data_IF_794531101012
#
_entry.id   IF_794531101012
#
_cell.length_a   1.000
_cell.length_b   1.000
_cell.length_c   1.000
_cell.angle_alpha   90.00
_cell.angle_beta   90.00
_cell.angle_gamma   90.00
#
_symmetry.space_group_name_H-M   'P 1'
#
loop_
_entity.id
_entity.type
_entity.pdbx_description
1 polymer ?
#
# COMPACT_ATOMS: atom_id res chain seq x y z
N UNK A 1 0.33 -13.69 -15.33
CA UNK A 1 0.26 -12.66 -14.21
C UNK A 1 1.87 -13.05 -13.41
N UNK A 2 2.15 -11.92 -13.18
CA UNK A 2 3.85 -11.84 -12.36
C UNK A 2 3.26 -12.59 -11.17
N UNK A 3 4.41 -13.21 -10.40
CA UNK A 3 4.61 -13.25 -9.15
C UNK A 3 3.96 -11.99 -8.38
N UNK A 4 4.27 -12.22 -6.99
CA UNK A 4 4.29 -10.82 -6.43
C UNK A 4 5.97 -10.62 -6.02
N UNK A 5 6.69 -9.73 -5.68
CA UNK A 5 7.81 -9.76 -5.43
C UNK A 5 7.85 -10.27 -3.60
N UNK A 6 9.13 -10.94 -2.86
CA UNK A 6 8.56 -11.57 -2.20
C UNK A 6 9.30 -10.35 -1.14
N UNK A 7 9.32 -10.54 -0.10
CA UNK A 7 9.69 -9.27 1.09
C UNK A 7 10.93 -9.33 1.32
N UNK A 8 12.18 -10.28 0.91
CA UNK A 8 13.38 -9.99 0.82
C UNK A 8 13.95 -9.27 -0.49
N UNK A 9 13.02 -9.05 -1.70
CA UNK A 9 12.94 -8.26 -2.79
C UNK A 9 12.63 -6.82 -2.48
N UNK A 10 11.85 -6.83 -1.32
CA UNK A 10 10.85 -5.49 -1.52
C UNK A 10 11.36 -4.68 -0.29
N UNK A 11 13.20 -5.49 0.36
CA UNK A 11 13.75 -5.11 1.34
C UNK A 11 14.52 -3.43 1.03
N UNK A 12 14.79 -3.49 -0.33
CA UNK A 12 15.72 -2.00 -0.04
C UNK A 12 14.84 -0.97 -0.65
N UNK A 13 13.86 -0.83 -0.82
CA UNK A 13 13.41 0.15 -1.38
C UNK A 13 12.64 1.12 -0.48
N UNK A 14 12.82 2.31 -0.51
CA UNK A 14 12.28 3.55 0.85
C UNK A 14 10.95 3.30 0.70
N UNK A 15 9.93 3.44 -0.44
CA UNK A 15 8.48 3.60 -0.70
C UNK A 15 8.34 2.52 -1.43
N UNK A 16 7.18 2.31 -2.06
CA UNK A 16 6.48 1.42 -3.11
C UNK A 16 4.88 1.81 -3.57
N UNK A 17 4.97 1.61 -4.60
CA UNK A 17 3.98 2.49 -5.16
C UNK A 17 3.29 0.96 -5.66
N UNK A 18 1.99 0.81 -5.38
CA UNK A 18 1.11 -0.07 -5.59
C UNK A 18 -0.73 0.36 -6.39
N UNK A 19 -0.33 0.10 -8.10
CA UNK A 19 -1.31 0.23 -8.28
C UNK A 19 -2.04 -0.76 -8.75
N UNK A 20 -2.43 -1.50 -8.49
CA UNK A 20 -2.96 -2.71 -9.24
C UNK A 20 -4.33 -2.70 -9.47
N UNK A 21 -4.98 -3.82 -10.82
CA UNK A 21 -5.97 -4.49 -10.72
C UNK A 21 -7.09 -3.86 -10.05
N UNK A 22 -8.38 -3.70 -10.77
CA UNK A 22 -9.42 -3.70 -10.16
C UNK A 22 -9.98 -4.37 -8.98
N UNK A 23 -9.28 -5.97 -9.18
CA UNK A 23 -9.75 -6.89 -7.85
C UNK A 23 -8.33 -6.70 -6.94
N UNK A 24 -7.62 -5.61 -7.09
CA UNK A 24 -6.41 -5.54 -6.37
C UNK A 24 -5.75 -6.28 -6.09
N UNK A 25 -4.73 -6.21 -5.05
CA UNK A 25 -3.32 -6.76 -4.88
C UNK A 25 -3.25 -7.93 -3.96
N UNK A 26 -3.77 -8.06 -3.20
CA UNK A 26 -4.39 -9.03 -2.34
C UNK A 26 -2.71 -9.82 -1.66
N UNK A 27 -2.26 -10.82 -2.61
CA UNK A 27 -0.75 -11.82 -2.53
C UNK A 27 0.46 -10.39 -2.06
N UNK A 28 -0.13 -9.29 -2.98
CA UNK A 28 2.03 -8.44 -2.86
C UNK A 28 1.27 -7.32 -1.92
N UNK A 29 -0.13 -7.20 -1.43
CA UNK A 29 -0.23 -6.33 -0.34
C UNK A 29 0.23 -6.69 1.06
N UNK A 30 -0.25 -8.38 1.09
CA UNK A 30 0.17 -9.20 2.01
C UNK A 30 1.75 -9.22 2.24
N UNK A 31 2.59 -9.37 1.29
CA UNK A 31 4.13 -9.22 1.60
C UNK A 31 4.41 -8.14 1.87
N UNK A 32 3.61 -6.73 1.32
CA UNK A 32 4.30 -5.63 1.48
C UNK A 32 4.14 -5.28 3.32
N UNK A 33 3.00 -5.89 3.72
CA UNK A 33 2.37 -5.63 4.89
C UNK A 33 3.69 -6.38 6.00
N UNK A 34 4.60 -6.83 5.30
CA UNK A 34 5.21 -8.46 6.44
C UNK A 34 6.86 -7.88 5.84
N UNK A 35 7.20 -6.43 4.81
CA UNK A 35 8.18 -6.35 4.34
C UNK A 35 8.97 -5.25 5.80
N UNK A 36 10.04 -4.98 4.47
CA UNK A 36 10.46 -3.78 5.73
C UNK A 36 10.55 -2.52 4.84
N UNK A 37 9.83 -2.01 3.90
CA UNK A 37 9.38 -0.79 3.15
C UNK A 37 8.83 0.09 4.33
N UNK A 38 9.34 1.07 4.51
CA UNK A 38 8.59 1.98 5.60
C UNK A 38 7.17 3.02 5.00
N UNK A 39 7.34 3.16 3.71
CA UNK A 39 5.70 3.73 3.13
C UNK A 39 5.45 2.77 1.91
N UNK A 40 3.94 3.01 1.77
CA UNK A 40 3.71 2.40 0.27
C UNK A 40 2.54 3.30 0.32
N UNK A 41 2.33 3.70 -0.89
CA UNK A 41 1.53 4.48 -1.68
C UNK A 41 0.29 3.36 -2.88
N UNK A 42 -0.99 3.59 -1.94
CA UNK A 42 -1.80 2.26 -2.73
C UNK A 42 -3.16 3.12 -3.70
N UNK A 43 -3.28 2.61 -5.06
CA UNK A 43 -3.85 3.20 -5.84
C UNK A 43 -4.71 2.40 -6.12
N UNK A 44 -6.17 2.82 -5.35
CA UNK A 44 -7.09 1.76 -5.99
C UNK A 44 -8.37 2.76 -6.30
N UNK A 45 -9.07 1.86 -7.75
CA UNK A 45 -10.35 2.05 -8.10
C UNK A 45 -11.67 0.90 -7.69
N UNK A 46 -11.06 0.76 -6.54
CA UNK A 46 -12.30 -0.58 -6.10
C UNK A 46 -12.28 -0.50 -4.51
N UNK A 47 -12.89 0.15 -3.78
CA UNK A 47 -13.33 0.25 -2.44
C UNK A 47 -13.39 -0.99 -1.56
N UNK A 48 -13.97 -1.84 -2.40
CA UNK A 48 -13.87 -3.13 -1.50
C UNK A 48 -12.71 -3.80 -1.52
N UNK A 49 -11.98 -3.84 -2.73
CA UNK A 49 -10.97 -4.31 -2.92
C UNK A 49 -9.41 -3.54 -2.17
N UNK A 50 -9.67 -2.51 -1.87
CA UNK A 50 -8.98 -1.54 -0.70
C UNK A 50 -8.83 -1.78 0.58
N UNK A 51 -10.53 -2.02 0.76
CA UNK A 51 -10.54 -2.61 2.41
C UNK A 51 -10.22 -4.01 2.73
N UNK A 52 -10.20 -4.71 1.94
CA UNK A 52 -9.52 -5.89 2.19
C UNK A 52 -7.88 -5.90 2.27
N UNK A 53 -7.45 -5.30 1.23
CA UNK A 53 -6.13 -5.06 1.75
C UNK A 53 -5.26 -4.70 2.22
N UNK A 54 -5.95 -3.21 2.68
CA UNK A 54 -5.93 -2.55 4.22
C UNK A 54 -5.69 -3.18 5.49
N UNK A 55 -6.58 -4.66 5.30
CA UNK A 55 -6.56 -4.94 6.90
C UNK A 55 -4.79 -6.16 6.94
N UNK A 56 -4.62 -6.15 5.82
CA UNK A 56 -3.10 -7.09 5.84
C UNK A 56 -1.98 -5.93 6.53
N UNK A 57 -2.28 -4.84 6.04
CA UNK A 57 -1.28 -3.78 6.60
C UNK A 57 -1.68 -3.17 8.49
N UNK A 58 -2.80 -2.93 8.10
CA UNK A 58 -3.43 -2.84 9.99
C UNK A 58 -3.10 -4.32 10.51
N UNK A 59 -3.06 -5.56 10.12
CA UNK A 59 -2.53 -6.69 11.15
C UNK A 59 -1.23 -6.26 11.55
N UNK A 60 -0.33 -5.63 10.84
CA UNK A 60 1.07 -5.66 11.10
C UNK A 60 1.16 -4.48 11.35
N UNK A 61 0.58 -3.41 11.91
CA UNK A 61 0.45 -2.46 12.52
C UNK A 61 0.95 -1.03 11.75
N UNK A 62 0.50 -1.56 10.42
CA UNK A 62 0.89 -0.13 9.95
C UNK A 62 -0.12 0.90 9.66
N UNK A 63 -0.17 2.13 9.77
CA UNK A 63 -0.57 3.39 9.83
C UNK A 63 -1.36 4.21 8.56
N UNK A 64 -2.58 4.28 8.52
CA UNK A 64 -2.54 5.16 6.93
C UNK A 64 -2.70 6.30 7.67
N UNK A 65 -1.79 7.10 6.76
CA UNK A 65 -0.96 8.54 6.81
C UNK A 65 -1.82 9.34 5.87
N UNK A 66 -2.08 8.90 5.24
CA UNK A 66 -3.27 9.94 4.51
C UNK A 66 -4.35 9.03 3.43
N UNK A 67 -5.67 9.68 3.31
CA UNK A 67 -6.11 8.94 2.06
C UNK A 67 -6.90 9.63 1.41
N UNK A 68 -6.69 9.82 0.13
CA UNK A 68 -7.51 11.13 -0.53
C UNK A 68 -8.20 10.53 -1.85
N UNK A 69 -9.25 10.80 -2.03
CA UNK A 69 -10.15 10.49 -3.35
C UNK A 69 -9.89 11.32 -4.20
N UNK A 70 -9.64 10.42 -5.57
CA UNK A 70 -9.62 11.08 -6.69
C UNK A 70 -10.77 11.25 -7.34
N UNK A 71 -11.45 12.11 -8.52
CA UNK A 71 -12.17 11.90 -8.96
C UNK A 71 -11.56 12.08 -10.47
N UNK A 72 -11.57 11.48 -11.17
CA UNK A 72 -10.89 11.68 -12.61
C UNK A 72 -11.68 11.52 -13.30
N UNK A 73 -12.48 11.11 -13.59
CA UNK A 73 -13.27 11.38 -15.10
C UNK A 73 -14.71 12.23 -14.58
N UNK A 74 -15.85 13.43 -15.25
CA UNK A 74 -16.50 13.54 -14.86
C UNK A 74 -17.95 12.39 -14.90
N UNK A 75 -17.47 11.94 -15.89
CA UNK A 75 -18.78 11.22 -16.73
C UNK A 75 -18.50 9.40 -16.47
N UNK A 76 -17.14 8.94 -15.96
CA UNK A 76 -16.83 8.04 -15.67
C UNK A 76 -17.77 7.19 -13.79
N UNK A 77 -17.79 8.34 -13.56
CA UNK A 77 -18.64 7.31 -12.16
C UNK A 77 -17.22 6.71 -11.10
N UNK A 78 -16.29 6.79 -12.01
CA UNK A 78 -15.64 6.18 -11.21
C UNK A 78 -14.23 7.13 -9.99
N UNK A 79 -14.17 6.51 -9.15
CA UNK A 79 -13.71 7.30 -7.69
C UNK A 79 -12.31 6.39 -7.68
N UNK A 80 -11.02 6.55 -7.63
CA UNK A 80 -9.86 6.58 -7.10
C UNK A 80 -9.47 6.70 -6.00
N UNK A 81 -9.34 5.99 -4.77
CA UNK A 81 -8.56 6.61 -3.82
C UNK A 81 -6.87 6.48 -3.47
N UNK A 82 -6.43 7.33 -2.95
CA UNK A 82 -4.74 7.08 -3.22
C UNK A 82 -4.88 7.26 -1.48
N UNK A 83 -4.14 6.02 -1.19
CA UNK A 83 -3.71 5.90 0.29
C UNK A 83 -2.55 5.80 0.20
N UNK A 84 -2.10 6.65 1.83
CA UNK A 84 -0.26 6.23 1.67
C UNK A 84 -0.59 5.53 3.64
N UNK A 85 0.50 4.86 3.03
CA UNK A 85 0.24 3.80 4.31
C UNK A 85 2.52 4.27 4.74
N UNK A 86 2.25 4.05 6.59
CA UNK A 86 3.47 3.92 6.83
C UNK A 86 3.58 2.47 7.98
N UNK A 87 4.80 2.03 7.70
CA UNK A 87 5.04 1.02 8.54
C UNK A 87 5.58 2.00 10.00
N UNK A 88 5.33 0.93 11.47
CA UNK A 88 6.23 1.23 12.51
C UNK A 88 7.54 1.81 12.54
N UNK A 89 8.24 2.28 12.86
CA UNK A 89 9.56 2.12 12.37
C UNK A 89 10.32 1.55 13.90
N UNK A 90 11.00 1.17 13.48
CA UNK A 90 11.56 0.12 14.63
C UNK A 90 12.07 0.53 15.52
N UNK A 91 11.73 0.30 16.89
CA UNK A 91 12.24 0.97 18.31
C UNK A 91 13.52 1.28 18.00
N UNK A 92 14.21 2.67 18.50
CA UNK A 92 15.27 2.67 18.83
C UNK A 92 16.16 3.18 17.61
N UNK A 93 15.94 2.97 16.48
CA UNK A 93 16.35 3.16 15.30
C UNK A 93 16.28 5.03 14.80
N UNK A 94 17.36 5.31 14.35
CA UNK A 94 17.63 6.76 14.27
C UNK A 94 16.57 6.80 12.65
N UNK A 95 15.91 7.87 12.77
CA UNK A 95 15.27 7.93 11.36
C UNK A 95 16.21 8.38 10.62
N UNK A 96 15.95 7.74 9.11
CA UNK A 96 16.57 7.87 7.76
C UNK A 96 15.79 8.71 7.21
N UNK A 97 16.21 9.44 6.44
CA UNK A 97 16.07 10.75 5.57
C UNK A 97 15.94 10.11 4.09
N UNK A 98 15.27 9.43 3.44
CA UNK A 98 15.40 8.62 2.48
C UNK A 98 14.85 9.77 1.42
#
# INVERSE_FOLDING_TARGET
>A
MRQPLTVAELAPFAAVVLDPPFAGAEEQAALLARSAVPAVIYVSCNPQALARDMRFFADQGWRVDAATPIDQFLWSGQLEAVVTLRSRPPRGRASYKL
#
